data_IF_389392510237
#
_entry.id   IF_389392510237
#
_cell.length_a   1.000
_cell.length_b   1.000
_cell.length_c   1.000
_cell.angle_alpha   90.00
_cell.angle_beta   90.00
_cell.angle_gamma   90.00
#
_symmetry.space_group_name_H-M   'P 1'
#
loop_
_entity.id
_entity.type
_entity.pdbx_description
1 polymer ?
#
# COMPACT_ATOMS: atom_id res chain seq x y z
N UNK A 1 -9.49 8.65 -4.35
CA UNK A 1 -8.48 8.01 -5.81
C UNK A 1 -7.87 6.51 -5.54
N UNK A 2 -8.10 6.27 -6.38
CA UNK A 2 -7.30 4.94 -7.12
C UNK A 2 -6.21 5.04 -7.78
N UNK A 3 -5.14 4.57 -7.57
CA UNK A 3 -3.74 4.92 -8.67
C UNK A 3 -2.94 3.82 -8.61
N UNK A 4 -2.68 3.35 -9.61
CA UNK A 4 -1.90 2.22 -10.03
C UNK A 4 -0.46 2.54 -10.43
N UNK A 5 0.33 2.58 -10.17
CA UNK A 5 1.62 2.92 -9.95
C UNK A 5 2.70 1.88 -10.70
N UNK A 6 3.07 1.77 -12.36
CA UNK A 6 4.79 1.72 -12.63
C UNK A 6 5.44 2.24 -12.45
N UNK A 7 5.66 2.96 -12.27
CA UNK A 7 6.59 4.46 -12.19
C UNK A 7 6.30 5.65 -11.00
N UNK A 8 7.23 5.35 -9.80
CA UNK A 8 6.67 6.71 -8.14
C UNK A 8 6.85 7.76 -8.64
N UNK A 9 7.98 8.32 -9.94
CA UNK A 9 7.92 9.61 -9.84
C UNK A 9 6.56 10.47 -10.29
N UNK A 10 6.50 9.54 -11.29
CA UNK A 10 5.29 10.08 -12.29
C UNK A 10 3.66 9.43 -11.87
N UNK A 11 3.76 9.00 -10.68
CA UNK A 11 2.70 8.56 -9.57
C UNK A 11 2.52 9.99 -9.03
N UNK A 12 3.74 10.30 -8.21
CA UNK A 12 3.72 11.32 -6.85
C UNK A 12 3.78 12.08 -7.39
N UNK A 13 3.47 13.21 -8.56
CA UNK A 13 3.17 14.08 -8.81
C UNK A 13 1.43 14.14 -9.31
N UNK A 14 1.37 12.78 -10.27
CA UNK A 14 -0.13 12.54 -10.10
C UNK A 14 -1.06 12.95 -8.29
N UNK A 15 -0.55 12.29 -7.91
CA UNK A 15 -1.24 12.67 -6.20
C UNK A 15 -0.70 13.78 -5.83
N UNK A 16 0.31 14.28 -6.01
CA UNK A 16 0.27 15.58 -5.39
C UNK A 16 -1.14 16.95 -6.08
N UNK A 17 -0.90 17.14 -7.34
CA UNK A 17 -2.25 17.32 -8.03
C UNK A 17 -3.17 17.44 -8.01
N UNK A 18 -3.69 16.17 -7.72
CA UNK A 18 -5.18 15.23 -7.47
C UNK A 18 -5.49 16.27 -5.90
N UNK A 19 -4.11 15.68 -5.22
CA UNK A 19 -4.40 17.05 -3.50
C UNK A 19 -4.56 18.16 -3.46
N UNK A 20 -3.91 19.02 -4.34
CA UNK A 20 -4.27 20.24 -4.39
C UNK A 20 -5.08 20.64 -5.35
N UNK A 21 -6.03 20.27 -6.10
CA UNK A 21 -7.56 19.95 -6.35
C UNK A 21 -8.19 19.58 -5.26
N UNK A 22 -8.06 19.68 -4.36
CA UNK A 22 -9.10 19.20 -3.33
C UNK A 22 -9.93 18.47 -3.54
N UNK A 23 -9.94 17.31 -4.32
CA UNK A 23 -11.00 16.39 -4.91
C UNK A 23 -10.87 15.09 -3.92
N UNK A 24 -9.81 14.82 -3.13
CA UNK A 24 -10.24 13.11 -2.82
C UNK A 24 -9.57 13.35 -1.15
N UNK A 25 -10.57 12.75 -0.50
CA UNK A 25 -9.92 12.56 1.00
C UNK A 25 -9.43 11.06 1.10
N UNK A 26 -9.79 10.00 0.21
CA UNK A 26 -9.76 8.90 0.19
C UNK A 26 -8.35 8.65 -0.82
N UNK A 27 -7.18 8.28 -0.42
CA UNK A 27 -6.47 7.42 -1.07
C UNK A 27 -5.68 6.12 -0.76
N UNK A 28 -5.93 5.20 -2.40
CA UNK A 28 -5.51 4.24 -2.48
C UNK A 28 -4.26 4.05 -3.38
N UNK A 29 -2.85 3.72 -3.77
CA UNK A 29 -1.87 3.62 -4.38
C UNK A 29 -1.43 2.09 -4.43
N UNK A 30 -1.37 1.80 -5.51
CA UNK A 30 -0.99 0.36 -5.67
C UNK A 30 -0.08 0.03 -7.03
N UNK A 31 0.87 -0.87 -6.64
CA UNK A 31 1.23 -1.27 -7.80
C UNK A 31 3.28 -1.55 -7.28
N UNK A 32 3.95 -1.14 -8.61
CA UNK A 32 5.38 -1.05 -8.49
C UNK A 32 6.38 -0.31 -7.97
N UNK A 33 7.13 -0.25 -7.23
CA UNK A 33 7.70 1.28 -6.33
C UNK A 33 9.42 0.88 -6.81
N UNK A 34 9.55 -0.24 -7.26
CA UNK A 34 11.10 -0.71 -7.80
C UNK A 34 12.02 -0.32 -6.96
N UNK A 35 11.88 -0.25 -5.63
CA UNK A 35 12.16 -0.08 -3.67
C UNK A 35 12.11 -1.21 -3.20
N UNK A 36 13.31 -1.49 -2.25
CA UNK A 36 12.35 -2.57 -0.96
C UNK A 36 13.09 -1.22 -0.43
N UNK A 37 11.78 -1.20 1.15
CA UNK A 37 11.71 -0.66 2.23
C UNK A 37 11.99 -0.96 3.57
N UNK A 38 12.43 -2.54 2.80
CA UNK A 38 12.30 -3.60 4.60
C UNK A 38 11.34 -3.63 5.60
N UNK A 39 11.21 -3.16 6.62
CA UNK A 39 10.16 -3.16 7.42
C UNK A 39 8.97 -2.14 7.46
N UNK A 40 10.14 -0.84 6.81
CA UNK A 40 9.52 0.63 6.90
C UNK A 40 8.14 0.77 6.36
N UNK A 41 7.03 1.59 6.64
CA UNK A 41 5.64 1.77 6.34
C UNK A 41 4.83 1.36 7.15
N UNK A 42 5.00 1.17 8.03
CA UNK A 42 4.40 0.55 9.34
C UNK A 42 3.98 2.24 9.87
N UNK A 43 2.83 2.72 9.90
CA UNK A 43 2.02 3.65 10.57
C UNK A 43 1.37 3.47 12.36
N UNK A 44 1.79 4.13 13.07
CA UNK A 44 1.13 3.97 14.40
C UNK A 44 -0.49 4.91 15.21
N UNK A 45 -1.03 4.76 13.89
CA UNK A 45 -2.03 5.34 14.59
C UNK A 45 -3.18 5.28 15.33
N UNK A 46 -2.78 3.83 16.05
CA UNK A 46 -3.23 3.56 17.37
C UNK A 46 -1.87 3.11 17.85
N UNK A 47 -1.72 2.61 19.40
CA UNK A 47 -1.05 2.68 20.07
C UNK A 47 -1.42 0.92 20.42
N UNK A 48 -2.03 0.13 19.52
CA UNK A 48 -1.96 -1.43 19.76
C UNK A 48 -1.41 -2.10 18.72
N UNK A 49 -0.37 -1.29 17.69
CA UNK A 49 0.81 -1.84 16.78
C UNK A 49 2.15 -1.50 16.99
N UNK A 50 2.24 -3.22 17.69
CA UNK A 50 3.37 -3.70 17.91
C UNK A 50 4.73 -2.31 18.15
N UNK A 51 5.94 -2.65 17.74
CA UNK A 51 7.06 -2.04 17.56
C UNK A 51 7.18 -0.80 16.46
N UNK A 52 6.41 -0.69 15.84
CA UNK A 52 6.05 0.51 14.92
C UNK A 52 6.70 0.15 13.85
N UNK A 53 6.80 -1.52 12.66
CA UNK A 53 7.34 -2.20 12.02
C UNK A 53 6.11 -2.80 11.15
N UNK A 54 6.63 -3.29 9.66
CA UNK A 54 5.85 -3.84 8.99
C UNK A 54 6.60 -5.34 9.09
N UNK A 55 5.81 -6.13 8.80
CA UNK A 55 6.06 -7.57 8.53
C UNK A 55 6.70 -7.81 7.21
N UNK A 56 7.36 -8.48 6.76
CA UNK A 56 8.46 -8.54 5.83
C UNK A 56 9.04 -9.65 5.61
N UNK A 57 9.50 -10.11 4.70
CA UNK A 57 10.46 -11.22 4.00
C UNK A 57 11.87 -10.46 3.92
N UNK A 58 11.16 -9.31 3.12
CA UNK A 58 12.64 -8.84 2.69
C UNK A 58 12.89 -7.88 3.84
N UNK A 59 13.70 -7.72 4.34
CA UNK A 59 14.57 -7.21 5.33
C UNK A 59 15.79 -5.81 5.37
N UNK A 60 15.88 -6.01 4.05
CA UNK A 60 16.78 -4.91 2.89
C UNK A 60 16.16 -3.56 2.44
N UNK A 61 16.55 -2.35 3.01
CA UNK A 61 16.54 -1.24 2.06
C UNK A 61 17.68 -0.70 1.56
N UNK A 62 17.10 0.06 0.35
CA UNK A 62 17.49 0.70 -0.50
C UNK A 62 17.54 2.09 -1.16
N UNK A 63 18.04 2.52 -1.75
CA UNK A 63 17.99 4.37 -2.08
C UNK A 63 16.74 4.51 -2.95
N UNK A 64 16.24 3.37 -3.70
CA UNK A 64 14.94 3.28 -4.24
C UNK A 64 13.78 3.75 -3.61
N UNK A 65 13.75 2.29 -2.50
CA UNK A 65 12.94 2.69 -1.72
C UNK A 65 12.85 3.58 -0.27
N UNK A 66 14.04 4.79 -0.11
CA UNK A 66 14.10 5.88 0.90
C UNK A 66 12.96 6.61 0.45
N UNK A 67 13.28 7.01 -0.25
CA UNK A 67 12.56 8.18 -1.42
C UNK A 67 11.67 8.17 -1.16
N UNK A 68 10.59 7.58 -2.02
CA UNK A 68 8.98 7.18 -2.01
C UNK A 68 8.40 6.99 -0.67
N UNK A 69 9.40 6.34 0.10
CA UNK A 69 8.88 6.10 1.69
C UNK A 69 8.74 7.39 2.88
N UNK A 70 9.65 8.16 2.56
CA UNK A 70 10.22 9.62 3.10
C UNK A 70 8.92 10.34 2.96
N UNK A 71 8.32 10.10 1.73
CA UNK A 71 7.05 11.20 1.37
C UNK A 71 5.73 10.55 1.74
N UNK A 72 5.74 9.10 1.77
CA UNK A 72 4.15 8.22 2.60
C UNK A 72 4.61 8.65 3.84
N UNK A 73 5.04 8.76 4.79
CA UNK A 73 5.50 8.66 5.75
C UNK A 73 4.94 9.96 6.30
N UNK A 74 5.22 11.37 5.14
CA UNK A 74 5.09 12.15 5.33
C UNK A 74 3.83 13.09 5.75
N UNK A 75 3.13 11.92 5.08
CA UNK A 75 1.58 12.40 4.12
C UNK A 75 0.67 11.97 4.76
N UNK A 76 0.70 11.36 6.27
CA UNK A 76 1.73 10.08 6.02
C UNK A 76 0.22 8.92 6.01
N UNK A 77 0.67 8.30 4.86
CA UNK A 77 -0.23 6.69 4.52
C UNK A 77 0.68 5.68 5.01
N UNK A 78 -0.15 4.87 5.04
CA UNK A 78 0.34 3.25 5.28
C UNK A 78 0.77 2.06 4.20
N UNK A 79 1.39 1.66 4.29
CA UNK A 79 1.95 0.05 3.61
C UNK A 79 1.17 -0.83 3.71
N UNK A 80 0.04 -1.58 3.18
CA UNK A 80 -0.65 -2.77 3.47
C UNK A 80 0.07 -3.68 3.74
N UNK A 81 0.96 -4.06 2.64
CA UNK A 81 1.72 -5.58 2.64
C UNK A 81 2.43 -5.38 4.67
N UNK A 82 2.00 -6.83 5.28
CA UNK A 82 2.29 -7.13 6.04
C UNK A 82 2.12 -6.01 7.10
N UNK A 83 1.41 -5.67 7.24
CA UNK A 83 0.74 -4.59 8.16
C UNK A 83 -1.25 -4.87 8.38
N UNK A 84 -1.63 -5.36 6.99
CA UNK A 84 -3.07 -5.32 7.04
C UNK A 84 -3.41 -6.95 7.07
N UNK A 85 -4.14 -7.09 8.20
CA UNK A 85 -4.53 -8.85 8.44
C UNK A 85 -5.47 -9.34 7.07
N UNK A 86 -4.98 -10.57 7.00
CA UNK A 86 -4.48 -11.24 5.48
C UNK A 86 -3.52 -11.57 4.73
N UNK A 87 -2.46 -10.65 5.22
CA UNK A 87 -1.04 -11.06 4.73
C UNK A 87 0.22 -11.63 5.60
N UNK A 88 -0.51 -12.56 6.58
CA UNK A 88 0.51 -12.75 7.41
C UNK A 88 1.41 -13.57 7.29
N UNK A 89 1.54 -13.91 6.14
CA UNK A 89 2.71 -14.89 5.59
C UNK A 89 3.92 -13.87 4.71
N UNK A 90 4.07 -12.92 5.36
CA UNK A 90 5.16 -11.58 4.47
C UNK A 90 5.34 -12.22 3.19
N UNK A 91 4.77 -12.11 2.17
CA UNK A 91 5.04 -12.50 0.82
C UNK A 91 5.89 -11.53 0.32
N UNK A 92 6.45 -12.92 -0.65
CA UNK A 92 7.41 -12.03 -1.73
C UNK A 92 6.35 -11.44 -2.84
N UNK A 93 6.47 -10.06 -3.55
CA UNK A 93 5.61 -9.58 -4.33
C UNK A 93 6.27 -9.82 -6.10
N UNK A 94 7.73 -10.17 -5.76
CA UNK A 94 8.96 -10.47 -6.47
C UNK A 94 9.56 -11.48 -6.89
N UNK A 95 9.52 -12.25 -7.86
CA UNK A 95 10.41 -13.97 -7.99
C UNK A 95 10.82 -14.03 -9.49
N UNK A 96 12.10 -14.02 -8.94
CA UNK A 96 13.21 -13.78 -10.38
C UNK A 96 13.76 -15.72 -9.87
N UNK A 97 14.36 -15.78 -11.38
CA UNK A 97 15.23 -17.35 -11.40
C UNK A 97 16.42 -17.11 -9.95
N UNK A 98 16.54 -16.01 -9.83
CA UNK A 98 18.17 -15.88 -8.95
C UNK A 98 17.66 -15.30 -7.63
N UNK A 99 16.82 -14.49 -7.01
CA UNK A 99 16.55 -13.70 -6.04
C UNK A 99 14.53 -13.48 -5.74
N UNK A 100 14.32 -13.57 -4.55
CA UNK A 100 12.83 -12.86 -4.10
C UNK A 100 12.85 -11.81 -3.90
N UNK A 101 11.85 -10.74 -3.61
CA UNK A 101 12.11 -9.58 -3.03
C UNK A 101 10.57 -8.76 -3.01
N UNK A 102 10.73 -7.76 -2.44
CA UNK A 102 9.02 -6.77 -2.28
C UNK A 102 9.30 -5.50 -2.94
N UNK A 103 8.94 -5.47 -4.29
CA UNK A 103 8.58 -4.26 -4.64
C UNK A 103 7.64 -3.70 -5.15
N UNK A 104 5.86 -4.47 -5.33
CA UNK A 104 4.90 -3.74 -4.90
C UNK A 104 4.56 -3.98 -3.60
N UNK A 105 3.69 -2.46 -3.68
CA UNK A 105 3.44 -1.78 -2.52
C UNK A 105 1.57 -1.37 -2.42
N UNK A 106 0.83 -1.56 -1.59
CA UNK A 106 -0.65 -1.31 -1.49
C UNK A 106 -0.23 0.26 -0.48
N UNK A 107 -0.98 0.89 -0.86
CA UNK A 107 -0.21 2.21 0.50
C UNK A 107 -1.66 2.92 0.20
N UNK A 108 -2.33 3.36 1.63
CA UNK A 108 -3.62 3.76 1.95
C UNK A 108 -3.74 4.41 2.79
N UNK A 109 -4.29 5.73 2.73
CA UNK A 109 -4.54 7.13 4.08
C UNK A 109 -5.29 6.47 4.69
N UNK A 110 -5.63 6.84 6.27
CA UNK A 110 -6.10 6.05 7.14
C UNK A 110 -7.95 5.40 6.77
N UNK A 111 -8.39 7.02 6.10
CA UNK A 111 -10.00 7.08 5.84
C UNK A 111 -10.04 5.53 5.03
N UNK A 112 -9.17 5.02 3.96
CA UNK A 112 -9.47 3.73 3.11
C UNK A 112 -8.91 3.16 3.79
N UNK A 113 -7.72 2.98 4.71
CA UNK A 113 -7.48 1.53 5.87
C UNK A 113 -8.59 1.12 6.54
N UNK A 114 -9.65 1.74 7.05
CA UNK A 114 -10.55 1.36 7.80
C UNK A 114 -11.17 0.65 6.73
N UNK A 115 -11.62 1.25 5.55
CA UNK A 115 -12.33 0.81 4.79
C UNK A 115 -12.11 -0.95 3.73
N UNK A 116 -10.93 -0.79 4.41
CA UNK A 116 -10.04 -2.05 3.77
C UNK A 116 -10.20 -3.07 4.65
N UNK A 117 -10.92 -4.32 4.03
CA UNK A 117 -11.80 -5.36 4.61
C UNK A 117 -10.68 -6.72 4.27
N UNK A 118 -9.80 -6.84 3.28
CA UNK A 118 -8.97 -7.70 3.05
C UNK A 118 -7.74 -7.53 2.48
N UNK A 119 -6.85 -7.82 2.76
CA UNK A 119 -5.73 -7.75 1.50
C UNK A 119 -4.65 -8.69 1.32
N UNK A 120 -4.05 -9.53 0.27
CA UNK A 120 -3.57 -10.98 0.09
C UNK A 120 -3.13 -10.28 -1.10
N UNK A 121 -1.60 -11.02 -0.94
CA UNK A 121 -0.87 -10.97 -2.27
C UNK A 121 -1.06 -12.75 -2.60
N UNK A 122 -1.32 -13.02 -3.94
CA UNK A 122 -1.96 -13.92 -4.49
C UNK A 122 -0.55 -14.76 -4.90
N UNK A 123 -0.86 -15.33 -5.55
CA UNK A 123 0.26 -16.69 -6.48
C UNK A 123 0.41 -16.71 -7.47
N UNK A 124 2.22 -17.32 -7.52
CA UNK A 124 3.13 -17.15 -8.70
C UNK A 124 2.04 -17.05 -9.84
N UNK A 125 2.10 -16.67 -10.76
CA UNK A 125 1.59 -17.05 -12.23
C UNK A 125 2.47 -17.13 -13.46
N UNK A 126 2.20 -16.53 -14.79
CA UNK A 126 3.12 -16.35 -15.17
C UNK A 126 3.99 -15.40 -15.28
N UNK A 127 4.11 -14.20 -14.74
CA UNK A 127 4.71 -13.24 -14.52
C UNK A 127 5.82 -13.55 -13.19
N UNK A 128 6.41 -13.05 -13.40
CA UNK A 128 7.50 -12.76 -12.15
C UNK A 128 6.79 -11.94 -10.78
N UNK A 129 5.89 -10.88 -11.00
CA UNK A 129 5.37 -10.22 -10.29
C UNK A 129 3.83 -10.93 -9.53
N UNK A 130 3.88 -10.85 -8.04
CA UNK A 130 2.80 -11.46 -7.98
C UNK A 130 1.47 -10.30 -7.40
N UNK A 131 0.14 -11.34 -7.78
CA UNK A 131 -0.71 -9.84 -7.46
C UNK A 131 -0.88 -9.89 -6.71
N UNK A 132 -1.44 -8.60 -6.48
CA UNK A 132 -1.78 -7.81 -4.81
C UNK A 132 -3.26 -7.17 -5.05
N UNK A 133 -3.68 -8.22 -4.45
CA UNK A 133 -5.39 -7.76 -4.51
C UNK A 133 -5.84 -7.54 -2.73
N UNK A 134 -6.89 -6.21 -3.33
CA UNK A 134 -7.29 -5.78 -1.87
C UNK A 134 -9.16 -5.47 -2.74
N UNK A 135 -9.76 -5.72 -1.21
CA UNK A 135 -10.92 -5.84 -1.17
C UNK A 135 -11.71 -4.43 0.10
N UNK A 136 -12.09 -4.00 -0.31
CA UNK A 136 -13.08 -2.55 0.39
C UNK A 136 -14.34 -2.51 0.55
N UNK A 137 -14.52 -2.28 1.80
CA UNK A 137 -16.30 -2.09 1.76
C UNK A 137 -16.44 -0.72 0.91
N UNK A 138 -18.03 -1.27 0.74
CA UNK A 138 -18.74 -0.14 -0.39
C UNK A 138 -19.46 1.25 0.65
N UNK A 139 -18.89 2.63 0.38
CA UNK A 139 -19.21 3.54 1.05
C UNK A 139 -20.29 3.66 0.88
N UNK A 140 -21.53 4.17 2.19
CA UNK A 140 -22.51 4.03 1.73
C UNK A 140 -23.15 5.65 1.04
N UNK A 141 -23.93 5.09 -0.29
CA UNK A 141 -24.31 6.52 -1.03
C UNK A 141 -25.20 7.54 -0.54
N UNK A 142 -25.23 8.09 0.12
CA UNK A 142 -26.42 9.38 0.67
C UNK A 142 -27.88 9.04 0.40
N UNK A 143 -28.38 8.12 -1.21
CA UNK A 143 -29.60 7.89 -0.90
C UNK A 143 -29.77 6.41 -0.11
N UNK A 144 -28.82 6.05 0.93
CA UNK A 144 -29.30 5.35 2.03
C UNK A 144 -29.90 5.78 3.72
N UNK A 145 -29.50 6.86 3.39
CA UNK A 145 -30.01 7.76 4.67
C UNK A 145 -31.36 8.54 4.40
N UNK A 146 -32.17 8.52 3.26
CA UNK A 146 -33.55 8.02 3.18
C UNK A 146 -34.27 7.65 2.83
N UNK A 147 -34.78 6.95 3.87
CA UNK A 147 -35.26 5.72 4.28
C UNK A 147 -36.40 5.07 5.51
N UNK A 148 -37.16 5.83 5.96
CA UNK A 148 -38.67 5.97 6.45
C UNK A 148 -38.30 5.37 8.06
#
# INVERSE_FOLDING_TARGET
MTIYSKEMKTTRRRVEDAMKENREDCILLGGDFNGEIGERGARNWKEERGDGKRKSKDKMENAEGKRPMEWIEENGWEVLNGNKQGDDEEKWTYIDIRWETVLDYGIVNEEIWERVQEFRIGERSESDHLEIALRKRKGRTEKEMGGG
#
